data_IF_562113777807
#
_entry.id   IF_562113777807
#
_cell.length_a   1.000
_cell.length_b   1.000
_cell.length_c   1.000
_cell.angle_alpha   90.00
_cell.angle_beta   90.00
_cell.angle_gamma   90.00
#
_symmetry.space_group_name_H-M   'P 1'
#
loop_
_entity.id
_entity.type
_entity.pdbx_description
1 polymer ?
#
# COMPACT_ATOMS: atom_id res chain seq x y z
N UNK A 1 -28.95 -0.20 -17.18
CA UNK A 1 -28.73 1.17 -17.32
C UNK A 1 -27.96 1.29 -15.98
N UNK A 2 -29.02 1.56 -14.67
CA UNK A 2 -28.14 2.03 -13.85
C UNK A 2 -26.56 1.26 -13.25
N UNK A 3 -27.03 -0.25 -13.20
CA UNK A 3 -25.87 -1.04 -13.01
C UNK A 3 -24.45 -0.99 -13.70
N UNK A 4 -24.77 -0.28 -14.89
CA UNK A 4 -23.52 -0.02 -15.59
C UNK A 4 -23.08 1.41 -15.44
N UNK A 5 -23.87 2.17 -14.93
CA UNK A 5 -23.37 3.67 -14.69
C UNK A 5 -22.57 3.31 -12.86
N UNK A 6 -23.46 2.56 -12.49
CA UNK A 6 -22.88 2.39 -10.61
C UNK A 6 -21.33 1.57 -10.95
N UNK A 7 -21.46 0.56 -11.91
CA UNK A 7 -20.02 -0.20 -12.75
C UNK A 7 -19.00 0.30 -13.29
N UNK A 8 -19.51 1.54 -13.98
CA UNK A 8 -18.41 3.10 -14.23
C UNK A 8 -18.02 3.81 -13.41
N UNK A 9 -18.60 4.15 -12.76
CA UNK A 9 -18.21 4.75 -11.38
C UNK A 9 -17.27 3.75 -10.58
N UNK A 10 -17.72 3.07 -10.22
CA UNK A 10 -16.92 2.02 -9.27
C UNK A 10 -15.30 1.42 -10.14
N UNK A 11 -15.14 1.01 -11.33
CA UNK A 11 -14.24 0.52 -12.07
C UNK A 11 -13.11 1.80 -12.59
N UNK A 12 -14.21 1.95 -13.47
CA UNK A 12 -13.45 3.29 -14.24
C UNK A 12 -13.79 3.00 -16.14
N UNK A 13 -13.76 3.83 -16.84
CA UNK A 13 -14.88 3.39 -18.71
C UNK A 13 -13.32 3.99 -19.26
N UNK A 14 -11.98 4.11 -19.28
CA UNK A 14 -11.32 4.08 -20.10
C UNK A 14 -9.76 3.33 -19.20
N UNK A 15 -9.24 2.62 -20.37
CA UNK A 15 -8.34 1.51 -20.35
C UNK A 15 -6.83 2.53 -19.80
N UNK A 16 -6.45 3.79 -20.53
CA UNK A 16 -5.52 4.60 -20.44
C UNK A 16 -5.56 5.11 -18.85
N UNK A 17 -6.72 5.84 -18.28
CA UNK A 17 -6.96 6.22 -17.16
C UNK A 17 -6.48 4.78 -16.23
N UNK A 18 -6.78 3.79 -16.09
CA UNK A 18 -6.47 2.47 -15.31
C UNK A 18 -4.63 2.25 -15.27
N UNK A 19 -4.31 2.34 -16.54
CA UNK A 19 -2.89 2.04 -16.39
C UNK A 19 -2.65 3.51 -15.57
N UNK A 20 -2.42 4.56 -16.05
CA UNK A 20 -1.80 5.68 -15.51
C UNK A 20 -2.41 5.29 -13.69
N UNK A 21 -3.18 4.88 -13.21
CA UNK A 21 -3.64 4.75 -11.72
C UNK A 21 -3.01 3.34 -11.29
N UNK A 22 -2.79 2.53 -11.97
CA UNK A 22 -2.11 1.26 -11.47
C UNK A 22 -0.22 2.01 -11.93
N UNK A 23 -0.35 2.23 -13.02
CA UNK A 23 1.02 3.05 -12.66
C UNK A 23 1.59 4.08 -11.35
N UNK A 24 0.68 4.56 -11.06
CA UNK A 24 0.78 5.77 -10.30
C UNK A 24 0.73 5.20 -8.29
N UNK A 25 0.41 3.86 -7.95
CA UNK A 25 0.21 3.08 -6.76
C UNK A 25 1.19 2.11 -7.03
N UNK A 26 1.43 1.43 -8.06
CA UNK A 26 2.87 0.74 -8.21
C UNK A 26 4.30 2.30 -7.49
N UNK A 27 4.43 2.92 -8.37
CA UNK A 27 5.36 4.00 -7.73
C UNK A 27 5.44 4.04 -6.61
N UNK A 28 4.18 4.77 -5.77
CA UNK A 28 3.65 5.05 -4.58
C UNK A 28 4.02 3.27 -3.44
N UNK A 29 4.40 2.17 -4.24
CA UNK A 29 4.23 1.06 -3.43
C UNK A 29 5.67 0.82 -3.38
N UNK A 30 6.74 1.10 -3.89
CA UNK A 30 7.90 0.95 -4.39
C UNK A 30 8.56 2.13 -3.53
N UNK A 31 8.16 3.69 -3.68
CA UNK A 31 8.69 4.19 -2.86
C UNK A 31 8.40 4.39 -1.45
N UNK A 32 7.53 3.54 -0.90
CA UNK A 32 6.85 3.03 -0.06
C UNK A 32 8.01 1.98 0.95
N UNK A 33 8.32 0.91 0.05
CA UNK A 33 8.77 -0.20 -0.14
C UNK A 33 10.53 0.47 0.34
N UNK A 34 11.03 1.56 0.00
CA UNK A 34 12.45 1.93 -0.34
C UNK A 34 12.36 2.89 1.26
N UNK A 35 11.62 3.40 1.31
CA UNK A 35 11.27 4.67 2.69
C UNK A 35 11.64 3.45 3.74
N UNK A 36 10.55 2.83 3.50
CA UNK A 36 10.66 1.17 4.88
C UNK A 36 11.92 0.76 5.20
N UNK A 37 11.79 0.61 3.86
CA UNK A 37 13.81 -0.31 3.66
C UNK A 37 14.99 0.50 4.73
N UNK A 38 15.15 1.75 4.13
CA UNK A 38 15.76 2.71 4.84
C UNK A 38 15.77 3.33 5.93
N UNK A 39 14.61 2.86 7.01
CA UNK A 39 14.25 3.09 8.19
C UNK A 39 14.54 2.21 8.61
N UNK A 40 14.25 0.97 8.19
CA UNK A 40 14.46 -0.29 8.86
C UNK A 40 15.92 -0.46 8.90
N UNK A 41 16.74 -0.44 7.91
CA UNK A 41 18.18 -0.68 8.36
C UNK A 41 18.89 0.58 8.89
N UNK A 42 18.79 1.94 9.23
CA UNK A 42 19.41 2.63 10.22
C UNK A 42 18.86 2.29 11.28
N UNK A 43 17.71 1.30 11.88
CA UNK A 43 17.93 0.79 13.22
C UNK A 43 19.09 0.08 13.25
N UNK A 44 19.53 -0.66 12.40
CA UNK A 44 20.65 -1.70 12.85
C UNK A 44 21.93 -0.94 13.00
N UNK A 45 22.07 0.44 12.95
CA UNK A 45 23.32 0.59 12.18
C UNK A 45 23.27 2.10 13.91
N UNK A 46 22.21 2.08 14.52
CA UNK A 46 22.37 2.84 15.75
C UNK A 46 22.83 2.13 16.77
N UNK A 47 23.65 2.80 17.68
CA UNK A 47 23.97 1.63 18.66
C UNK A 47 22.91 1.86 20.11
N UNK A 48 21.68 0.89 20.15
CA UNK A 48 20.67 0.98 21.33
C UNK A 48 21.49 0.59 22.34
N UNK A 49 21.56 1.13 23.08
CA UNK A 49 22.45 0.04 24.83
C UNK A 49 21.22 -0.39 25.24
N UNK A 50 21.97 -1.29 25.93
CA UNK A 50 20.70 -2.68 26.33
C UNK A 50 19.54 -2.44 27.06
N UNK A 51 18.44 -3.82 26.80
CA UNK A 51 17.72 -3.80 27.61
C UNK A 51 17.08 -5.21 26.68
N UNK A 52 17.08 -6.54 27.45
CA UNK A 52 17.07 -7.98 26.95
C UNK A 52 15.85 -8.75 26.55
N UNK A 53 14.97 -7.90 27.34
CA UNK A 53 13.19 -7.85 26.91
C UNK A 53 12.57 -7.09 25.68
N UNK A 54 13.14 -5.95 26.07
CA UNK A 54 12.74 -4.64 25.12
C UNK A 54 13.61 -5.26 23.41
N UNK A 55 14.15 -6.03 23.64
CA UNK A 55 15.70 -6.32 22.06
C UNK A 55 14.68 -7.47 21.79
N UNK A 56 13.88 -8.37 22.31
CA UNK A 56 13.25 -9.72 21.52
C UNK A 56 12.27 -8.90 20.75
N UNK A 57 11.33 -7.55 21.50
CA UNK A 57 10.17 -7.10 21.09
C UNK A 57 10.65 -6.49 19.66
N UNK A 58 12.31 -5.54 20.01
CA UNK A 58 12.49 -4.95 19.17
C UNK A 58 13.10 -5.75 17.63
N UNK A 59 13.42 -7.33 18.16
CA UNK A 59 13.82 -7.94 17.08
C UNK A 59 12.40 -8.75 16.07
N UNK A 60 11.28 -8.96 16.99
CA UNK A 60 10.61 -9.12 16.02
C UNK A 60 9.75 -7.96 15.92
N UNK A 61 9.53 -7.25 15.94
CA UNK A 61 9.33 -6.31 15.18
C UNK A 61 10.14 -5.57 13.90
N UNK A 62 11.50 -5.81 14.07
CA UNK A 62 12.27 -5.68 13.13
C UNK A 62 11.92 -7.05 11.97
N UNK A 63 11.78 -7.89 12.61
CA UNK A 63 12.13 -8.95 11.29
C UNK A 63 10.11 -8.73 10.61
N UNK A 64 9.06 -8.35 11.48
CA UNK A 64 7.95 -7.94 10.90
C UNK A 64 7.69 -6.87 9.91
N UNK A 65 8.58 -5.70 10.64
CA UNK A 65 9.01 -4.67 9.42
C UNK A 65 9.55 -5.15 7.84
N UNK A 66 10.80 -5.90 7.99
CA UNK A 66 11.49 -6.49 6.73
C UNK A 66 10.50 -7.24 6.12
N UNK A 67 9.62 -8.11 7.16
CA UNK A 67 8.70 -8.80 6.03
C UNK A 67 7.35 -7.74 5.61
N UNK A 68 7.31 -6.54 6.57
CA UNK A 68 6.04 -5.71 5.55
C UNK A 68 6.86 -5.17 4.65
N UNK A 69 8.09 -4.74 4.49
CA UNK A 69 8.64 -3.82 3.11
C UNK A 69 8.78 -5.39 2.06
N UNK A 70 9.12 -6.32 2.05
CA UNK A 70 8.45 -7.61 1.24
C UNK A 70 7.96 -7.57 0.61
N UNK A 71 6.26 -7.99 1.48
CA UNK A 71 5.00 -7.93 1.17
C UNK A 71 4.79 -6.72 0.22
N UNK A 72 4.83 -5.48 0.60
CA UNK A 72 4.26 -4.67 -0.70
C UNK A 72 5.21 -4.64 -0.79
N UNK A 73 6.76 -4.86 -1.80
CA UNK A 73 7.28 -4.78 -2.87
C UNK A 73 6.81 -5.93 -4.01
N UNK A 74 6.32 -6.90 -3.50
CA UNK A 74 5.74 -8.01 -4.10
C UNK A 74 4.32 -7.84 -4.67
N UNK A 75 3.39 -7.39 -3.55
CA UNK A 75 2.42 -6.79 -4.36
C UNK A 75 2.42 -6.16 -4.89
N UNK A 76 2.96 -4.76 -4.65
CA UNK A 76 3.23 -3.22 -5.79
C UNK A 76 3.87 -3.90 -7.29
N UNK A 77 4.73 -5.17 -7.63
CA UNK A 77 5.10 -6.08 -8.56
C UNK A 77 3.61 -6.69 -8.92
N UNK A 78 2.76 -7.20 -8.39
CA UNK A 78 1.52 -7.50 -8.58
C UNK A 78 0.81 -6.69 -9.27
N UNK A 79 0.38 -5.54 -8.56
CA UNK A 79 -0.36 -4.15 -9.78
C UNK A 79 0.56 -3.69 -10.53
N UNK A 80 1.46 -3.69 -11.06
CA UNK A 80 2.62 -3.66 -12.10
C UNK A 80 2.28 -4.09 -13.32
N UNK A 81 2.20 -5.72 -12.81
CA UNK A 81 1.40 -6.85 -13.43
C UNK A 81 -0.01 -6.87 -13.50
N UNK A 82 -0.95 -5.52 -13.81
CA UNK A 82 -2.07 -5.31 -13.40
C UNK A 82 -3.29 -6.68 -13.07
N UNK A 83 -2.37 -7.23 -12.00
CA UNK A 83 -3.12 -8.52 -11.22
C UNK A 83 -4.14 -8.05 -10.06
N UNK A 84 -5.33 -8.08 -10.59
CA UNK A 84 -6.19 -7.43 -9.91
C UNK A 84 -6.44 -7.96 -8.43
N UNK A 85 -5.85 -9.36 -8.15
CA UNK A 85 -5.80 -10.25 -6.67
C UNK A 85 -4.69 -8.95 -5.91
N UNK A 86 -3.76 -9.18 -6.72
CA UNK A 86 -2.50 -8.51 -5.59
C UNK A 86 -2.99 -7.09 -5.46
N UNK A 87 -3.30 -6.06 -6.64
CA UNK A 87 -3.69 -5.09 -6.13
C UNK A 87 -4.51 -4.65 -4.82
N UNK A 88 -5.65 -5.46 -4.86
CA UNK A 88 -6.35 -5.88 -3.90
C UNK A 88 -6.21 -6.00 -2.38
N UNK A 89 -5.28 -6.99 -2.30
CA UNK A 89 -4.14 -7.91 -1.46
C UNK A 89 -3.54 -6.33 -0.89
N UNK A 90 -2.62 -5.39 -1.94
CA UNK A 90 -1.93 -4.70 -1.51
C UNK A 90 -2.61 -3.25 -0.41
N UNK A 91 -3.90 -3.04 -1.30
CA UNK A 91 -4.72 -1.86 -0.57
C UNK A 91 -5.19 -2.50 0.68
N UNK A 92 -5.71 -3.83 0.83
CA UNK A 92 -6.10 -4.30 2.00
C UNK A 92 -5.34 -4.14 3.30
N UNK A 93 -3.52 -5.14 2.92
CA UNK A 93 -3.10 -5.37 3.66
C UNK A 93 -2.59 -3.67 4.00
N UNK A 94 -2.26 -2.85 3.14
CA UNK A 94 -1.61 -1.46 3.58
C UNK A 94 -3.05 -0.78 4.76
N UNK A 95 -4.33 -1.25 4.24
CA UNK A 95 -5.14 -0.60 5.14
C UNK A 95 -4.81 -1.05 6.20
N UNK A 96 -5.32 -2.37 6.63
CA UNK A 96 -5.51 -2.84 7.94
C UNK A 96 -3.75 -3.09 8.48
N UNK A 97 -3.09 -2.94 8.30
CA UNK A 97 -1.30 -2.66 8.82
C UNK A 97 -1.36 -1.30 9.38
N UNK A 98 -2.17 -0.70 8.57
CA UNK A 98 -2.06 1.05 9.46
C UNK A 98 -3.12 1.14 10.97
N UNK A 99 -4.43 0.29 10.83
CA UNK A 99 -5.10 -0.25 12.33
C UNK A 99 -4.16 -0.48 13.01
N UNK A 100 -3.24 -1.46 12.78
CA UNK A 100 -2.35 -2.14 13.85
C UNK A 100 -1.56 -0.56 14.64
N UNK A 101 -0.64 -0.38 13.91
CA UNK A 101 0.21 0.65 14.15
C UNK A 101 -0.34 1.66 14.52
N UNK A 102 -1.70 2.15 14.04
CA UNK A 102 -2.78 3.42 15.12
C UNK A 102 -2.47 2.93 16.70
N UNK A 103 -2.92 1.26 16.57
CA UNK A 103 -3.53 0.99 17.63
C UNK A 103 -2.17 0.82 18.69
N UNK A 104 -1.06 0.79 18.07
CA UNK A 104 -0.03 0.49 19.43
C UNK A 104 0.24 2.17 19.81
N UNK A 105 0.51 2.70 19.05
CA UNK A 105 0.46 4.54 19.25
C UNK A 105 1.83 4.67 18.27
N UNK A 106 2.07 4.19 17.48
CA UNK A 106 3.28 4.69 16.60
C UNK A 106 2.53 5.69 15.62
N UNK A 107 1.46 5.75 15.56
CA UNK A 107 1.15 6.78 14.74
C UNK A 107 0.40 7.64 15.38
N UNK A 108 1.16 9.26 16.31
CA UNK A 108 0.13 9.88 16.93
C UNK A 108 -0.40 10.94 16.12
N UNK A 109 -1.90 11.45 16.60
CA UNK A 109 -2.22 12.25 16.11
C UNK A 109 -2.09 13.94 16.49
N UNK A 110 -1.41 13.67 17.86
CA UNK A 110 -0.96 15.29 18.26
C UNK A 110 -0.39 16.51 17.96
N UNK A 111 -0.89 16.79 17.75
CA UNK A 111 -0.47 18.35 17.13
C UNK A 111 -0.52 18.38 15.47
N UNK A 112 -0.78 19.63 14.88
CA UNK A 112 -0.69 19.77 13.33
C UNK A 112 0.52 18.74 12.35
N UNK A 113 1.60 19.05 13.16
CA UNK A 113 2.49 18.19 12.53
C UNK A 113 2.43 16.67 12.09
N UNK A 114 1.48 16.37 13.34
CA UNK A 114 1.07 14.61 13.37
C UNK A 114 -0.13 14.48 12.29
N UNK A 115 -0.51 15.44 12.21
CA UNK A 115 -1.91 15.05 11.38
C UNK A 115 -1.48 15.25 10.04
N UNK A 116 -0.80 16.12 9.77
CA UNK A 116 -0.32 16.29 8.53
C UNK A 116 0.78 14.59 7.67
N UNK A 117 1.56 14.54 8.32
CA UNK A 117 2.41 13.04 8.63
C UNK A 117 1.46 11.97 8.51
N UNK A 118 0.41 12.19 9.11
CA UNK A 118 -0.62 11.06 9.00
C UNK A 118 -1.13 11.15 7.32
N UNK A 119 -1.75 12.25 7.36
CA UNK A 119 -2.28 12.28 5.90
C UNK A 119 -1.30 11.28 4.71
N UNK A 120 -0.07 12.12 4.56
CA UNK A 120 1.04 11.98 3.98
C UNK A 120 1.29 10.77 3.85
N UNK A 121 1.51 10.21 4.74
CA UNK A 121 2.37 8.88 5.36
C UNK A 121 1.36 7.88 5.06
N UNK A 122 0.35 7.84 5.70
CA UNK A 122 -1.02 6.82 5.69
C UNK A 122 -2.08 7.10 4.86
N UNK A 123 -2.66 7.70 5.06
CA UNK A 123 -4.49 8.33 3.90
C UNK A 123 -4.18 8.04 2.66
N UNK A 124 -2.91 8.80 2.33
CA UNK A 124 -2.47 9.36 0.18
C UNK A 124 -2.23 8.14 0.24
N UNK A 125 -1.07 6.80 1.10
CA UNK A 125 -0.47 5.51 -0.10
C UNK A 125 -2.08 5.29 -0.44
N UNK A 126 -3.04 4.76 1.03
CA UNK A 126 -4.15 4.06 1.06
C UNK A 126 -4.77 4.36 -0.16
N UNK A 127 -5.13 5.84 -0.43
CA UNK A 127 -5.66 6.58 -1.73
C UNK A 127 -5.20 6.01 -2.84
N UNK A 128 -4.28 6.02 -3.11
CA UNK A 128 -3.36 5.52 -4.07
C UNK A 128 -3.71 4.36 -4.13
N UNK A 129 -3.30 3.54 -3.00
CA UNK A 129 -3.32 2.05 -3.43
C UNK A 129 -4.47 1.76 -3.83
N UNK A 130 -5.81 2.35 -3.12
CA UNK A 130 -7.35 2.01 -3.65
C UNK A 130 -7.55 2.42 -5.49
N UNK A 131 -7.05 3.70 -5.90
CA UNK A 131 -6.73 3.82 -7.22
C UNK A 131 -6.10 2.55 -7.82
N UNK A 132 -5.34 2.22 -7.58
CA UNK A 132 -4.60 1.20 -8.23
C UNK A 132 -4.88 -0.31 -8.27
N UNK A 133 -6.12 -0.55 -7.02
CA UNK A 133 -6.84 -1.93 -7.60
C UNK A 133 -7.87 -1.22 -8.11
N UNK A 134 -8.70 -0.23 -8.25
CA UNK A 134 -9.46 0.07 -9.54
C UNK A 134 -9.19 0.19 -10.82
N UNK A 135 -8.02 0.92 -11.40
CA UNK A 135 -7.34 0.79 -12.29
C UNK A 135 -6.87 -1.08 -12.90
N UNK A 136 -6.10 -1.86 -11.79
CA UNK A 136 -6.58 -3.28 -12.30
C UNK A 136 -7.57 -4.20 -12.69
N UNK A 137 -8.77 -3.56 -11.53
CA UNK A 137 -10.01 -4.04 -12.05
C UNK A 137 -10.86 -3.77 -13.23
N UNK A 138 -10.25 -2.59 -13.75
CA UNK A 138 -10.80 -1.61 -14.85
C UNK A 138 -10.37 -2.71 -16.26
N UNK A 139 -8.97 -2.77 -15.76
CA UNK A 139 -8.14 -3.37 -16.77
C UNK A 139 -8.20 -4.76 -17.36
N UNK A 140 -8.43 -4.96 -16.06
CA UNK A 140 -9.00 -6.68 -16.51
C UNK A 140 -10.56 -7.14 -16.86
N UNK A 141 -11.10 -6.29 -16.82
CA UNK A 141 -13.14 -6.11 -17.11
C UNK A 141 -13.21 -5.65 -18.25
N UNK A 142 -12.16 -4.47 -19.07
CA UNK A 142 -11.80 -4.11 -20.70
C UNK A 142 -11.45 -5.32 -20.93
N UNK A 143 -10.50 -5.53 -20.92
CA UNK A 143 -9.58 -7.07 -21.85
C UNK A 143 -10.46 -8.10 -21.96
N UNK A 144 -11.30 -8.59 -20.95
CA UNK A 144 -12.49 -9.79 -20.80
C UNK A 144 -13.62 -9.77 -22.16
N UNK A 145 -13.28 -7.78 -21.83
CA UNK A 145 -14.71 -7.88 -22.78
C UNK A 145 -14.72 -7.93 -24.13
N UNK A 146 -13.08 -7.60 -24.71
CA UNK A 146 -12.42 -7.52 -25.85
C UNK A 146 -12.89 -8.87 -26.75
N UNK A 147 -12.35 -10.06 -25.63
CA UNK A 147 -12.16 -11.33 -25.97
C UNK A 147 -13.33 -12.06 -26.09
N UNK A 148 -14.13 -11.83 -25.60
CA UNK A 148 -15.57 -12.29 -26.01
C UNK A 148 -16.73 -11.80 -27.38
N UNK A 149 -15.63 -11.05 -28.16
CA UNK A 149 -16.52 -10.36 -29.28
C UNK A 149 -15.42 -11.30 -30.68
#
# INVERSE_FOLDING_TARGET
MLRDVTRRLIIGGSLDQAKRRTKIACITGYVWTLLSFVSVTSWIFLPVSDDTLGQRLSLNLYVGLVCEVGIVAFLSYGVMRRKPKMATALFFYFWVSRLFWLSTGLISFEGAPNIARFILLHLLPVYLFYQGMRGAWTHKRMTNRYDNW
#
